data_IF_231954558321
#
_entry.id   IF_231954558321
#
_cell.length_a   1.000
_cell.length_b   1.000
_cell.length_c   1.000
_cell.angle_alpha   90.00
_cell.angle_beta   90.00
_cell.angle_gamma   90.00
#
_symmetry.space_group_name_H-M   'P 1'
#
loop_
_entity.id
_entity.type
_entity.pdbx_description
1 polymer ?
#
# COMPACT_ATOMS: atom_id res chain seq x y z
N UNK A 1 11.84 39.04 -12.05
CA UNK A 1 10.35 38.85 -11.24
C UNK A 1 9.12 38.76 -12.69
N UNK A 2 9.16 38.13 -13.30
CA UNK A 2 8.88 37.63 -14.50
C UNK A 2 7.61 37.02 -13.99
N UNK A 3 7.66 35.97 -12.83
CA UNK A 3 6.36 35.28 -12.11
C UNK A 3 5.33 35.96 -11.47
N UNK A 4 5.95 37.34 -10.86
CA UNK A 4 5.05 38.13 -9.93
C UNK A 4 5.32 37.44 -8.65
N UNK A 5 5.39 35.89 -8.37
CA UNK A 5 5.36 35.25 -7.24
C UNK A 5 6.89 35.11 -6.10
N UNK A 6 6.93 35.01 -4.97
CA UNK A 6 8.53 34.67 -4.37
C UNK A 6 8.43 33.42 -4.80
N UNK A 7 9.44 32.32 -5.17
CA UNK A 7 9.48 31.14 -5.09
C UNK A 7 10.70 30.33 -4.19
N UNK A 8 11.66 31.44 -3.38
CA UNK A 8 12.27 31.14 -2.14
C UNK A 8 12.20 32.11 -0.99
N UNK A 9 12.17 31.75 0.06
CA UNK A 9 12.27 32.23 1.48
C UNK A 9 13.00 32.16 1.76
N UNK A 10 14.11 33.55 2.29
CA UNK A 10 15.27 33.05 3.09
C UNK A 10 15.25 33.77 4.54
N UNK A 11 15.47 33.30 5.39
CA UNK A 11 16.30 33.50 6.48
C UNK A 11 17.48 33.34 6.93
N UNK A 12 17.85 34.24 7.80
CA UNK A 12 18.68 34.05 7.84
C UNK A 12 20.00 32.89 8.52
N UNK A 13 19.34 31.52 8.29
CA UNK A 13 19.86 30.61 8.51
C UNK A 13 19.63 29.52 7.50
N UNK A 14 18.84 29.70 6.48
CA UNK A 14 18.27 28.64 5.76
C UNK A 14 17.85 29.23 4.93
N UNK A 15 17.53 28.65 3.07
CA UNK A 15 16.78 29.16 2.49
C UNK A 15 16.01 27.70 1.98
N UNK A 16 14.83 28.33 1.70
CA UNK A 16 13.61 27.33 1.82
C UNK A 16 12.61 27.56 0.43
N UNK A 17 12.15 26.58 -0.22
CA UNK A 17 10.73 27.02 -1.39
C UNK A 17 9.76 27.22 -0.53
N UNK A 18 8.83 28.22 -1.42
CA UNK A 18 7.78 28.68 -0.79
C UNK A 18 6.54 27.40 -1.68
N UNK A 19 5.67 27.59 -1.18
CA UNK A 19 4.57 26.83 -1.73
C UNK A 19 4.17 26.81 -2.94
N UNK A 20 4.68 28.43 -3.47
CA UNK A 20 4.53 28.58 -5.33
C UNK A 20 5.89 27.91 -5.49
N UNK A 21 6.54 27.97 -4.92
CA UNK A 21 8.16 27.30 -5.50
C UNK A 21 8.29 25.97 -5.52
N UNK A 22 7.99 25.49 -4.25
CA UNK A 22 7.57 23.38 -4.60
C UNK A 22 7.14 23.12 -5.83
N UNK A 23 5.51 24.00 -6.14
CA UNK A 23 4.89 23.34 -7.31
C UNK A 23 5.60 23.98 -8.61
N UNK A 24 5.83 25.55 -8.53
CA UNK A 24 7.21 25.11 -9.61
C UNK A 24 8.17 24.51 -10.03
N UNK A 25 9.22 24.00 -8.94
CA UNK A 25 10.37 22.80 -8.96
C UNK A 25 10.09 21.88 -9.34
N UNK A 26 8.67 20.94 -9.03
CA UNK A 26 8.80 20.04 -9.18
C UNK A 26 8.02 20.15 -10.99
N UNK A 27 7.31 21.06 -11.38
CA UNK A 27 6.89 21.11 -12.93
C UNK A 27 8.16 21.16 -13.85
N UNK A 28 9.06 22.29 -13.35
CA UNK A 28 10.77 22.13 -14.13
C UNK A 28 11.11 20.94 -14.44
N UNK A 29 11.68 20.00 -13.07
CA UNK A 29 11.91 18.85 -12.91
C UNK A 29 11.49 17.98 -14.30
N UNK A 30 10.18 18.23 -14.32
CA UNK A 30 9.05 17.31 -15.07
C UNK A 30 9.53 17.47 -17.01
N UNK A 31 9.58 19.30 -16.84
CA UNK A 31 10.33 19.62 -18.37
C UNK A 31 11.63 19.37 -18.57
N UNK A 32 12.25 19.07 -17.35
CA UNK A 32 13.82 18.82 -18.37
C UNK A 32 13.49 17.21 -18.60
N UNK A 33 13.17 16.67 -17.39
CA UNK A 33 13.01 15.27 -17.93
C UNK A 33 12.66 15.02 -19.24
N UNK A 34 11.79 15.59 -19.20
CA UNK A 34 10.79 15.78 -20.99
C UNK A 34 11.95 16.21 -22.06
N UNK A 35 12.94 16.85 -21.76
CA UNK A 35 13.51 17.67 -22.84
C UNK A 35 14.73 16.56 -23.19
N UNK A 36 15.11 15.27 -22.04
CA UNK A 36 16.20 14.90 -22.10
C UNK A 36 15.43 12.94 -22.43
N UNK A 37 14.63 13.48 -22.36
CA UNK A 37 14.45 11.93 -23.43
C UNK A 37 13.63 12.58 -24.60
N UNK A 38 13.68 13.56 -25.04
CA UNK A 38 13.50 14.12 -26.39
C UNK A 38 14.32 13.62 -27.04
N UNK A 39 15.82 14.09 -26.69
CA UNK A 39 17.14 14.38 -26.96
C UNK A 39 17.47 12.81 -27.03
N UNK A 40 17.38 11.76 -26.22
CA UNK A 40 17.74 10.67 -25.94
C UNK A 40 16.96 10.07 -27.07
N UNK A 41 15.97 10.15 -27.46
CA UNK A 41 14.82 9.84 -28.49
C UNK A 41 15.76 10.01 -30.02
N UNK A 42 16.09 11.67 -30.37
CA UNK A 42 16.88 11.59 -31.31
C UNK A 42 18.25 11.32 -31.77
N UNK A 43 19.01 10.97 -30.97
CA UNK A 43 20.15 10.56 -30.33
C UNK A 43 20.33 8.82 -30.91
N UNK A 44 19.26 8.42 -30.76
CA UNK A 44 19.40 6.69 -30.72
C UNK A 44 20.13 6.13 -29.87
N UNK A 45 20.00 7.00 -28.80
CA UNK A 45 20.97 6.52 -27.49
C UNK A 45 19.56 5.81 -26.68
N UNK A 46 20.24 4.08 -26.46
CA UNK A 46 18.85 3.32 -25.66
C UNK A 46 19.26 4.70 -24.08
N UNK A 47 18.77 5.55 -23.91
CA UNK A 47 18.31 6.48 -23.13
C UNK A 47 19.06 5.55 -21.69
N UNK A 48 20.25 5.65 -21.01
CA UNK A 48 20.80 5.38 -19.87
C UNK A 48 19.80 5.41 -18.88
N UNK A 49 19.25 3.93 -18.07
CA UNK A 49 18.74 4.99 -17.11
C UNK A 49 19.47 5.49 -15.75
N UNK A 50 19.00 6.61 -15.64
CA UNK A 50 20.01 7.54 -14.59
C UNK A 50 18.48 8.47 -13.52
N UNK A 51 19.37 8.73 -12.61
CA UNK A 51 18.34 10.02 -11.90
C UNK A 51 17.79 9.23 -10.49
N UNK A 52 16.89 10.04 -10.55
CA UNK A 52 15.87 9.50 -9.18
C UNK A 52 14.86 9.11 -9.25
N UNK A 53 14.09 7.31 -9.48
CA UNK A 53 13.10 7.05 -9.14
C UNK A 53 12.45 7.03 -7.93
N UNK A 54 11.29 7.85 -7.43
CA UNK A 54 10.99 7.64 -6.41
C UNK A 54 9.15 6.90 -6.42
N UNK A 55 9.43 6.27 -5.44
CA UNK A 55 8.52 5.03 -5.63
C UNK A 55 7.82 5.17 -4.08
N UNK A 56 6.39 5.09 -4.45
CA UNK A 56 5.49 4.67 -3.10
C UNK A 56 4.62 3.58 -2.79
N UNK A 57 4.55 3.21 -2.10
CA UNK A 57 4.10 1.85 -1.75
C UNK A 57 3.51 1.41 -0.23
N UNK A 58 2.41 0.66 -0.42
CA UNK A 58 1.86 -0.15 1.23
C UNK A 58 3.06 -0.17 1.86
N UNK A 59 3.23 -0.23 3.17
CA UNK A 59 4.25 -0.90 4.00
C UNK A 59 4.58 -2.25 3.60
N UNK A 60 3.45 -3.11 4.25
CA UNK A 60 3.89 -4.43 4.21
C UNK A 60 3.92 -4.95 2.55
N UNK A 61 3.43 -4.40 1.61
CA UNK A 61 4.01 -5.10 0.80
C UNK A 61 4.87 -4.46 0.07
N UNK A 62 5.43 -3.51 0.11
CA UNK A 62 6.80 -2.50 -0.46
C UNK A 62 7.84 -3.49 0.33
N UNK A 63 7.67 -3.59 1.84
CA UNK A 63 8.56 -4.55 2.56
C UNK A 63 8.94 -5.71 2.04
N UNK A 64 7.49 -7.10 1.62
CA UNK A 64 7.73 -7.96 1.65
C UNK A 64 7.80 -8.51 -0.09
N UNK A 65 7.66 -7.58 -1.05
CA UNK A 65 7.09 -7.90 -2.52
C UNK A 65 7.93 -6.90 -3.25
N UNK A 66 8.13 -5.66 -3.03
CA UNK A 66 9.06 -4.60 -4.06
C UNK A 66 10.58 -4.76 -3.38
N UNK A 67 10.87 -4.32 -2.27
CA UNK A 67 12.03 -4.38 -1.92
C UNK A 67 12.95 -5.24 -2.27
N UNK A 68 12.56 -6.21 -2.11
CA UNK A 68 13.82 -8.04 -2.85
C UNK A 68 13.45 -7.84 -3.94
N UNK A 69 13.15 -7.06 -4.66
CA UNK A 69 13.39 -6.58 -6.40
C UNK A 69 14.18 -6.03 -6.44
N UNK A 70 13.95 -4.63 -5.87
CA UNK A 70 15.00 -3.36 -5.80
C UNK A 70 16.45 -3.84 -6.04
N UNK A 71 16.69 -4.84 -5.36
CA UNK A 71 18.34 -5.41 -5.30
C UNK A 71 18.93 -5.42 -6.28
N UNK A 72 18.10 -6.44 -6.87
CA UNK A 72 18.78 -6.78 -8.60
C UNK A 72 18.21 -5.64 -9.77
N UNK A 73 17.08 -4.94 -9.60
CA UNK A 73 16.95 -3.76 -10.20
C UNK A 73 18.17 -2.96 -10.59
N UNK A 74 18.53 -2.13 -8.89
CA UNK A 74 19.46 -1.62 -8.76
C UNK A 74 20.80 -1.54 -9.26
N UNK A 75 21.41 -3.16 -8.99
CA UNK A 75 22.42 -3.68 -9.52
C UNK A 75 22.47 -3.76 -11.40
N UNK A 76 21.38 -3.91 -11.93
CA UNK A 76 21.26 -3.68 -12.98
C UNK A 76 21.61 -2.15 -14.09
N UNK A 77 20.98 -1.39 -12.67
CA UNK A 77 20.94 0.41 -13.03
C UNK A 77 21.56 1.19 -12.21
N UNK A 78 23.34 1.08 -11.95
CA UNK A 78 23.92 1.60 -11.54
C UNK A 78 23.81 3.28 -10.96
N UNK A 79 23.67 3.55 -12.36
CA UNK A 79 23.22 5.59 -12.41
C UNK A 79 21.96 5.50 -11.59
N UNK A 80 20.93 4.79 -11.21
CA UNK A 80 19.81 5.30 -11.01
C UNK A 80 19.98 4.88 -9.44
N UNK A 81 19.10 6.06 -8.68
CA UNK A 81 18.80 6.37 -7.19
C UNK A 81 17.22 5.70 -7.00
N UNK A 82 16.98 4.84 -6.26
CA UNK A 82 15.69 4.62 -5.76
C UNK A 82 15.54 5.00 -4.56
N UNK A 83 14.43 6.32 -4.39
CA UNK A 83 13.85 6.55 -3.35
C UNK A 83 12.28 5.95 -3.32
N UNK A 84 12.65 4.37 -2.11
CA UNK A 84 10.86 3.87 -1.47
C UNK A 84 10.59 4.77 -0.61
N UNK A 85 9.42 5.23 -0.59
CA UNK A 85 8.37 5.14 0.48
C UNK A 85 7.48 4.35 0.66
N UNK A 86 7.14 4.37 2.08
CA UNK A 86 6.68 3.30 2.56
C UNK A 86 5.48 3.83 3.68
N UNK A 87 4.58 4.02 3.26
CA UNK A 87 3.01 4.43 3.86
C UNK A 87 1.57 3.70 3.66
N UNK A 88 1.00 3.84 4.53
CA UNK A 88 -0.54 3.11 4.43
C UNK A 88 -1.37 4.05 4.16
N UNK A 89 -1.01 5.39 4.65
CA UNK A 89 -2.14 6.28 4.47
C UNK A 89 -2.29 7.02 3.02
N UNK A 90 -2.88 7.64 2.93
CA UNK A 90 -3.57 8.31 1.30
C UNK A 90 -1.99 9.84 1.43
N UNK A 91 -1.35 9.50 0.40
CA UNK A 91 -0.66 10.30 -0.28
C UNK A 91 -0.75 10.87 -1.27
N UNK A 92 -0.12 11.95 -0.90
CA UNK A 92 -0.31 13.13 -2.72
C UNK A 92 1.15 13.00 -3.63
N UNK A 93 0.22 12.22 -4.84
CA UNK A 93 1.26 11.38 -5.87
C UNK A 93 1.78 12.78 -6.76
N UNK A 94 0.93 13.64 -6.57
CA UNK A 94 0.96 14.82 -7.88
C UNK A 94 2.12 15.60 -7.37
N UNK A 95 1.40 16.28 -5.77
CA UNK A 95 2.07 17.11 -5.19
C UNK A 95 3.22 16.48 -3.84
N UNK A 96 3.54 15.34 -4.30
CA UNK A 96 5.00 14.38 -3.32
C UNK A 96 5.76 14.49 -4.42
N UNK A 97 5.38 14.57 -5.86
CA UNK A 97 6.52 14.47 -7.29
C UNK A 97 7.52 12.99 -7.24
N UNK A 98 6.16 12.07 -6.25
CA UNK A 98 6.20 10.66 -7.42
C UNK A 98 6.03 10.00 -8.50
N UNK A 99 7.10 9.50 -8.38
CA UNK A 99 6.92 8.71 -10.17
C UNK A 99 6.32 7.89 -10.82
N UNK A 100 6.15 6.81 -9.48
CA UNK A 100 5.55 5.92 -9.23
C UNK A 100 4.70 5.03 -8.19
N UNK A 101 3.53 4.73 -8.33
CA UNK A 101 2.94 4.17 -6.79
C UNK A 101 2.27 3.26 -7.18
N UNK A 102 2.84 2.28 -5.91
CA UNK A 102 1.92 0.81 -6.05
C UNK A 102 0.83 1.56 -5.19
N UNK A 103 -0.86 0.95 -5.26
CA UNK A 103 -2.01 0.76 -4.56
C UNK A 103 -2.50 -0.62 -4.14
N UNK A 104 -2.85 -0.26 -2.78
CA UNK A 104 -3.67 -1.92 -2.67
C UNK A 104 -5.34 -1.03 -2.69
N UNK A 105 -5.96 -0.76 -3.49
CA UNK A 105 -6.79 -0.09 -3.15
C UNK A 105 -8.58 0.01 -4.55
N UNK A 106 -9.24 0.14 -4.33
CA UNK A 106 -10.34 0.46 -5.55
C UNK A 106 -9.84 1.96 -5.52
N UNK A 107 -9.49 2.09 -7.42
CA UNK A 107 -8.88 3.35 -7.67
C UNK A 107 -10.43 3.70 -7.87
N UNK A 108 -10.42 5.31 -7.42
CA UNK A 108 -11.63 6.03 -8.38
C UNK A 108 -10.88 7.09 -9.66
N UNK A 109 -11.40 7.65 -10.28
CA UNK A 109 -11.30 8.49 -11.58
C UNK A 109 -10.44 9.27 -11.19
N UNK A 110 -8.83 9.12 -11.96
CA UNK A 110 -8.21 9.97 -11.69
C UNK A 110 -7.51 10.41 -12.83
N UNK A 111 -6.93 11.40 -13.12
CA UNK A 111 -5.69 11.93 -14.08
C UNK A 111 -4.93 11.00 -14.19
N UNK A 112 -4.34 10.45 -13.28
CA UNK A 112 -3.28 9.40 -13.64
C UNK A 112 -3.60 8.05 -14.07
N UNK A 113 -2.50 7.72 -14.91
CA UNK A 113 -2.32 6.65 -15.72
C UNK A 113 -2.42 5.32 -14.28
N UNK A 114 -3.18 4.33 -14.60
CA UNK A 114 -3.32 3.04 -13.74
C UNK A 114 -3.22 1.68 -14.99
N UNK A 115 -2.14 1.01 -14.61
CA UNK A 115 -2.45 -0.28 -14.68
C UNK A 115 -2.02 -1.38 -13.35
N UNK A 116 -2.88 -2.41 -13.68
CA UNK A 116 -3.63 -3.25 -12.35
C UNK A 116 -2.67 -4.60 -13.00
N UNK A 117 -1.85 -4.54 -11.73
CA UNK A 117 -0.87 -5.42 -11.79
C UNK A 117 -1.51 -7.16 -10.96
N UNK A 118 -2.31 -6.98 -10.32
CA UNK A 118 -2.60 -8.70 -9.72
C UNK A 118 -4.35 -8.28 -8.81
N UNK A 119 -4.87 -9.25 -8.79
CA UNK A 119 -6.31 -9.15 -8.21
C UNK A 119 -5.80 -9.00 -6.51
N UNK A 120 -6.22 -8.91 -5.62
CA UNK A 120 -6.37 -8.56 -3.67
C UNK A 120 -7.78 -9.69 -3.75
N UNK A 121 -7.21 -10.65 -3.15
CA UNK A 121 -7.57 -11.72 -2.45
C UNK A 121 -7.98 -11.17 -1.07
N UNK A 122 -8.48 -10.94 -0.20
CA UNK A 122 -8.82 -11.13 1.40
C UNK A 122 -9.61 -12.48 1.72
N UNK A 123 -9.38 -12.66 3.19
CA UNK A 123 -9.72 -13.86 4.32
C UNK A 123 -9.60 -13.13 5.57
N UNK A 124 -11.01 -13.84 5.75
CA UNK A 124 -10.96 -14.73 7.87
C UNK A 124 -10.18 -15.12 7.73
N UNK A 125 -9.08 -15.15 9.26
CA UNK A 125 -7.95 -16.05 9.12
C UNK A 125 -7.57 -15.92 10.94
N UNK A 126 -7.71 -16.88 11.27
CA UNK A 126 -7.09 -17.14 12.74
C UNK A 126 -6.03 -17.71 12.60
N UNK A 127 -5.10 -17.95 13.83
CA UNK A 127 -4.04 -18.96 14.43
C UNK A 127 -4.76 -20.41 14.91
N UNK A 128 -4.27 -21.34 14.43
CA UNK A 128 -4.71 -22.50 15.38
C UNK A 128 -4.85 -23.01 17.01
N UNK A 129 -3.72 -22.31 17.22
CA UNK A 129 -3.82 -21.92 19.31
C UNK A 129 -5.32 -21.17 19.23
N UNK A 130 -5.76 -20.11 18.86
CA UNK A 130 -7.06 -19.50 19.09
C UNK A 130 -8.38 -19.88 18.75
N UNK A 131 -8.61 -20.81 17.03
CA UNK A 131 -9.04 -21.72 17.51
C UNK A 131 -9.56 -22.77 17.97
N UNK A 132 -8.09 -23.83 18.82
CA UNK A 132 -8.01 -24.30 19.46
C UNK A 132 -8.60 -24.21 21.16
N UNK A 133 -8.77 -22.88 21.66
CA UNK A 133 -8.86 -21.87 22.54
C UNK A 133 -10.14 -21.50 22.43
N UNK A 134 -10.95 -21.50 21.48
CA UNK A 134 -12.13 -20.50 21.08
C UNK A 134 -13.49 -21.22 20.26
N UNK A 135 -12.76 -22.16 19.74
CA UNK A 135 -13.56 -23.06 18.29
C UNK A 135 -13.81 -21.65 17.20
N UNK A 136 -13.88 -22.68 16.19
CA UNK A 136 -14.09 -21.83 14.72
C UNK A 136 -15.78 -21.70 13.97
N UNK A 137 -16.08 -20.26 14.30
CA UNK A 137 -16.99 -19.64 14.05
C UNK A 137 -17.45 -20.15 12.73
N UNK A 138 -18.92 -20.97 12.55
CA UNK A 138 -19.69 -21.71 11.87
C UNK A 138 -20.24 -20.28 11.11
N UNK A 139 -20.91 -19.07 11.23
CA UNK A 139 -21.68 -18.30 10.67
C UNK A 139 -21.07 -17.11 11.34
N UNK A 140 -21.67 -15.87 10.65
CA UNK A 140 -21.36 -14.27 10.46
C UNK A 140 -21.79 -14.04 12.04
N UNK A 141 -22.62 -14.27 12.72
CA UNK A 141 -23.51 -14.31 14.15
C UNK A 141 -22.39 -14.66 15.32
N UNK A 142 -21.65 -15.94 14.79
CA UNK A 142 -20.86 -16.37 16.09
C UNK A 142 -19.76 -15.69 15.88
N UNK A 143 -19.13 -15.31 14.48
CA UNK A 143 -18.05 -14.44 14.71
C UNK A 143 -18.20 -13.41 15.17
N UNK A 144 -19.16 -12.68 15.60
CA UNK A 144 -19.35 -11.93 16.37
C UNK A 144 -19.12 -11.98 17.75
N UNK A 145 -19.05 -12.97 18.17
CA UNK A 145 -18.95 -13.29 19.65
C UNK A 145 -17.19 -13.45 19.83
N UNK A 146 -16.39 -13.53 18.88
CA UNK A 146 -15.19 -13.75 18.87
C UNK A 146 -14.32 -12.46 18.73
N UNK A 147 -13.15 -12.76 19.48
CA UNK A 147 -12.42 -11.29 19.22
C UNK A 147 -11.50 -11.10 17.80
N UNK A 148 -12.06 -9.88 17.52
CA UNK A 148 -12.03 -9.41 15.73
C UNK A 148 -10.93 -8.19 15.97
N UNK A 149 -10.18 -8.49 15.16
CA UNK A 149 -8.61 -7.46 15.05
C UNK A 149 -8.74 -6.63 13.66
N UNK A 150 -9.07 -5.54 14.51
CA UNK A 150 -9.64 -4.06 13.07
C UNK A 150 -7.96 -3.62 12.73
N UNK A 151 -7.71 -3.48 11.76
CA UNK A 151 -6.32 -2.46 10.99
C UNK A 151 -6.54 -1.32 11.35
N UNK A 152 -7.65 -0.78 11.57
CA UNK A 152 -7.89 0.79 11.70
C UNK A 152 -9.33 1.34 13.10
N UNK A 153 -9.11 2.18 13.60
CA UNK A 153 -10.06 2.48 14.76
C UNK A 153 -11.43 2.80 14.09
N UNK A 154 -12.02 2.37 13.16
CA UNK A 154 -13.13 2.12 12.35
C UNK A 154 -13.48 1.64 11.20
N UNK A 155 -12.77 0.36 11.57
CA UNK A 155 -12.69 -0.39 10.32
C UNK A 155 -13.77 -1.31 9.88
N UNK A 156 -14.45 -1.46 9.05
CA UNK A 156 -15.78 -2.05 8.38
C UNK A 156 -15.47 -3.32 7.96
N UNK A 157 -16.01 -4.24 7.84
CA UNK A 157 -15.50 -5.78 7.18
C UNK A 157 -17.00 -6.04 6.53
N UNK A 158 -16.63 -5.86 5.02
CA UNK A 158 -17.73 -6.30 4.21
C UNK A 158 -17.87 -7.37 4.01
N UNK A 159 -18.61 -8.64 4.05
CA UNK A 159 -18.86 -9.33 3.91
C UNK A 159 -19.70 -10.16 3.53
N UNK A 160 -20.05 -11.40 3.10
CA UNK A 160 -21.16 -11.95 2.81
C UNK A 160 -21.79 -12.87 3.61
N UNK A 161 -23.15 -12.81 3.82
CA UNK A 161 -23.49 -14.00 4.80
C UNK A 161 -24.46 -14.38 3.53
N UNK A 162 -25.17 -15.22 4.14
CA UNK A 162 -26.43 -16.42 3.62
C UNK A 162 -27.42 -15.24 2.62
N UNK A 163 -27.63 -14.08 3.33
CA UNK A 163 -29.32 -13.36 2.64
C UNK A 163 -27.78 -12.31 2.06
N UNK A 164 -26.83 -12.27 1.71
CA UNK A 164 -26.09 -11.12 0.46
C UNK A 164 -25.29 -10.63 1.91
N UNK A 165 -24.95 -9.10 1.64
CA UNK A 165 -23.65 -8.32 1.83
C UNK A 165 -24.23 -7.75 2.82
N UNK A 166 -22.38 -8.33 3.90
CA UNK A 166 -23.67 -7.73 5.19
C UNK A 166 -21.62 -6.97 5.70
N UNK A 167 -22.09 -5.90 7.00
CA UNK A 167 -21.15 -5.26 7.31
C UNK A 167 -20.82 -5.56 8.99
N UNK A 168 -20.00 -6.22 8.93
CA UNK A 168 -19.64 -6.40 10.55
C UNK A 168 -18.52 -4.71 11.30
N UNK A 169 -18.69 -4.55 12.12
CA UNK A 169 -17.71 -3.65 12.90
C UNK A 169 -16.68 -4.49 13.89
N UNK A 170 -15.70 -5.01 13.64
CA UNK A 170 -15.03 -5.63 14.29
C UNK A 170 -14.87 -5.25 15.72
N UNK A 171 -14.82 -6.11 16.91
CA UNK A 171 -14.35 -5.62 18.18
C UNK A 171 -13.36 -6.50 18.74
N UNK A 172 -12.44 -5.93 19.17
CA UNK A 172 -11.47 -6.13 19.83
C UNK A 172 -10.48 -5.87 20.83
N UNK A 173 -9.71 -6.17 21.50
CA UNK A 173 -8.49 -5.50 22.48
C UNK A 173 -7.56 -4.87 21.64
N UNK A 174 -7.57 -4.93 20.47
CA UNK A 174 -6.29 -4.39 19.70
C UNK A 174 -6.45 -3.48 18.87
N UNK A 175 -6.04 -1.94 18.72
CA UNK A 175 -6.50 -1.06 18.00
C UNK A 175 -4.95 -0.50 17.42
N UNK A 176 -4.53 -0.72 16.00
CA UNK A 176 -3.26 -0.26 15.67
C UNK A 176 -3.54 -0.04 14.00
N UNK A 177 -2.62 1.11 13.90
CA UNK A 177 -2.44 1.16 12.21
C UNK A 177 -1.39 0.30 11.34
N UNK A 178 -1.07 -0.18 12.02
CA UNK A 178 -0.14 -1.31 11.41
C UNK A 178 -0.52 -2.29 11.44
N UNK A 179 -0.90 -2.65 10.09
CA UNK A 179 -1.29 -3.78 9.50
C UNK A 179 -0.14 -4.96 9.86
N UNK A 180 1.12 -4.51 9.74
CA UNK A 180 1.70 -5.69 10.56
C UNK A 180 1.71 -6.37 12.00
N UNK A 181 1.30 -5.60 12.59
CA UNK A 181 1.21 -5.70 13.70
C UNK A 181 -0.26 -6.72 13.86
N UNK A 182 -1.47 -6.46 13.34
CA UNK A 182 -2.59 -7.23 12.81
C UNK A 182 -2.10 -8.48 12.59
N UNK A 183 -1.12 -8.48 11.90
CA UNK A 183 -1.08 -10.01 11.19
C UNK A 183 -0.46 -10.84 12.14
N UNK A 184 0.77 -10.32 13.27
CA UNK A 184 1.69 -10.63 14.38
C UNK A 184 0.62 -11.12 15.07
N UNK A 185 -0.31 -10.41 15.49
CA UNK A 185 -1.50 -10.29 16.69
C UNK A 185 -2.33 -12.04 16.19
N UNK A 186 -3.03 -11.93 14.82
CA UNK A 186 -3.33 -12.70 14.14
C UNK A 186 -2.84 -14.19 14.21
N UNK A 187 -1.65 -14.55 13.96
CA UNK A 187 -0.73 -15.70 14.40
C UNK A 187 -0.76 -15.52 15.37
N UNK A 188 -0.23 -14.77 16.81
CA UNK A 188 0.14 -15.01 18.12
C UNK A 188 -1.36 -15.43 18.66
N UNK A 189 -2.17 -15.82 17.65
CA UNK A 189 -3.65 -16.06 18.41
C UNK A 189 -4.41 -15.13 19.84
N UNK A 190 -4.36 -13.78 18.63
CA UNK A 190 -5.14 -12.61 19.71
C UNK A 190 -6.38 -12.63 19.28
N UNK A 191 -6.89 -12.84 17.96
CA UNK A 191 -7.72 -13.14 17.43
C UNK A 191 -8.38 -13.60 15.98
N UNK A 192 -9.12 -13.11 15.36
CA UNK A 192 -9.53 -13.18 13.93
C UNK A 192 -9.53 -12.00 13.13
N UNK A 193 -8.81 -12.56 11.82
CA UNK A 193 -8.60 -11.38 10.98
C UNK A 193 -8.84 -10.91 9.82
N UNK A 194 -8.97 -10.14 9.44
CA UNK A 194 -9.69 -10.26 7.45
C UNK A 194 -8.31 -9.21 7.02
N UNK A 195 -7.59 -10.54 6.27
CA UNK A 195 -5.97 -10.02 5.98
C UNK A 195 -6.33 -10.63 4.22
N UNK A 196 -4.97 -10.12 3.46
CA UNK A 196 -4.57 -10.18 2.25
C UNK A 196 -3.85 -11.64 2.03
N UNK A 197 -4.41 -12.82 1.11
CA UNK A 197 -3.21 -14.04 0.95
C UNK A 197 -1.94 -13.96 0.92
N UNK A 198 -1.60 -12.53 -0.08
CA UNK A 198 -0.10 -11.73 -0.35
C UNK A 198 0.98 -11.67 1.17
N UNK A 199 0.11 -11.39 2.01
CA UNK A 199 0.35 -11.29 3.13
C UNK A 199 0.65 -12.25 4.01
N UNK A 200 -0.21 -13.02 4.20
CA UNK A 200 -0.29 -14.30 5.17
C UNK A 200 -0.19 -15.89 4.71
N UNK A 201 0.46 -15.78 3.67
CA UNK A 201 0.31 -16.79 2.72
C UNK A 201 1.23 -17.97 3.03
N UNK A 202 2.20 -17.81 3.59
CA UNK A 202 3.24 -18.06 4.24
C UNK A 202 2.77 -19.25 5.48
N UNK A 203 2.17 -18.21 6.56
CA UNK A 203 1.49 -18.61 7.31
C UNK A 203 0.61 -19.96 7.26
N UNK A 204 -0.74 -19.35 6.22
CA UNK A 204 -1.73 -20.52 5.60
C UNK A 204 -0.83 -21.98 5.36
N UNK A 205 0.24 -21.88 4.63
CA UNK A 205 0.96 -23.28 3.57
C UNK A 205 1.59 -23.97 5.10
N UNK A 206 1.88 -22.91 6.10
CA UNK A 206 2.65 -24.01 7.19
C UNK A 206 1.75 -24.27 8.24
N UNK A 207 0.34 -23.83 8.47
CA UNK A 207 -0.71 -24.15 8.66
C UNK A 207 -0.89 -23.31 10.26
N UNK A 208 0.33 -22.50 10.63
CA UNK A 208 -0.02 -21.57 11.36
C UNK A 208 -1.36 -20.85 11.57
N UNK A 209 -2.09 -20.41 10.41
CA UNK A 209 -3.25 -19.80 10.38
C UNK A 209 -4.01 -20.47 9.31
N UNK A 210 -5.21 -20.73 10.26
CA UNK A 210 -6.36 -21.10 9.00
C UNK A 210 -7.63 -20.61 8.40
N UNK A 211 -8.12 -20.45 7.73
CA UNK A 211 -9.14 -20.01 6.60
C UNK A 211 -10.25 -20.27 7.61
N UNK A 212 -11.04 -18.94 8.53
CA UNK A 212 -12.49 -18.88 8.98
C UNK A 212 -13.63 -18.55 7.93
N UNK A 213 -14.72 -18.91 7.67
CA UNK A 213 -16.15 -18.74 6.99
C UNK A 213 -15.46 -19.00 6.08
N UNK A 214 -14.87 -19.79 5.25
CA UNK A 214 -14.41 -19.65 3.05
C UNK A 214 -15.91 -19.51 2.94
N UNK A 215 -15.17 -18.59 1.97
CA UNK A 215 -16.77 -18.25 0.77
C UNK A 215 -17.22 -16.76 1.38
N UNK A 216 -17.40 -16.03 2.81
CA UNK A 216 -17.72 -14.87 3.32
C UNK A 216 -17.40 -13.88 2.83
N UNK A 217 -15.73 -13.80 2.31
CA UNK A 217 -15.14 -12.37 1.53
C UNK A 217 -15.38 -12.75 0.23
N UNK A 218 -15.59 -11.47 -0.81
CA UNK A 218 -15.45 -11.67 -1.68
C UNK A 218 -14.19 -10.88 -1.94
N UNK A 219 -13.96 -11.66 -3.31
CA UNK A 219 -12.04 -11.18 -4.08
C UNK A 219 -12.39 -9.49 -3.75
N UNK A 220 -11.86 -8.50 -3.70
CA UNK A 220 -11.69 -7.12 -4.31
C UNK A 220 -11.51 -7.17 -5.56
N UNK A 221 -12.52 -6.24 -6.09
CA UNK A 221 -12.81 -6.25 -7.47
C UNK A 221 -11.97 -6.59 -8.55
N UNK A 222 -12.27 -6.53 -9.50
CA UNK A 222 -12.28 -6.30 -10.65
C UNK A 222 -13.30 -5.43 -11.29
N UNK A 223 -13.77 -4.73 -11.54
CA UNK A 223 -14.48 -3.48 -12.62
C UNK A 223 -13.58 -3.41 -13.48
#
# INVERSE_FOLDING_TARGET
>A
DRLGTRLLQRTPRQIALTEAGQGFFARVQSILSGIEEAEAFVSGRSAKVQGTLKVSAPTSFGRMHVAPHLLAFMDAHPELTVQLELSDGFTDLVGGGYDLAIRIADLSDSTLVARRLAPVRRILCASTDYVARHGMPKTLDELREHACLPAHNNESWRLIGPDGPVTLKPQGRLVTNSSEVIREAGIGGIGIALRSTWDIGEALKSGRLLQVLPGCVRPRGVS
#
